data_IF_896783179122
#
_entry.id   IF_896783179122
#
_cell.length_a   1.000
_cell.length_b   1.000
_cell.length_c   1.000
_cell.angle_alpha   90.00
_cell.angle_beta   90.00
_cell.angle_gamma   90.00
#
_symmetry.space_group_name_H-M   'P 1'
#
loop_
_entity.id
_entity.type
_entity.pdbx_description
1 polymer ?
#
# COMPACT_ATOMS: atom_id res chain seq x y z
N UNK A 1 29.35 0.44 2.12
CA UNK A 1 29.15 0.54 1.16
C UNK A 1 27.59 -1.20 0.83
N UNK A 2 28.43 -2.22 1.33
CA UNK A 2 27.82 -3.85 0.81
C UNK A 2 26.74 -3.79 2.04
N UNK A 3 25.82 -3.28 3.10
CA UNK A 3 25.25 -2.69 4.14
C UNK A 3 24.21 -1.86 3.84
N UNK A 4 24.33 -0.87 2.91
CA UNK A 4 22.62 -0.36 1.79
C UNK A 4 22.99 -0.85 1.01
N UNK A 5 23.68 -1.78 -0.05
CA UNK A 5 23.37 -2.55 -1.45
C UNK A 5 22.49 -3.79 -0.77
N UNK A 6 22.71 -4.12 0.52
CA UNK A 6 21.88 -4.75 1.11
C UNK A 6 20.46 -4.89 1.81
N UNK A 7 20.39 -3.54 2.14
CA UNK A 7 18.66 -3.09 2.43
C UNK A 7 18.10 -3.12 1.46
N UNK A 8 18.84 -2.33 0.78
CA UNK A 8 18.13 -2.23 -0.99
C UNK A 8 17.40 -3.49 -1.53
N UNK A 9 18.45 -4.34 -1.65
CA UNK A 9 17.84 -5.90 -2.56
C UNK A 9 16.44 -6.58 -1.50
N UNK A 10 16.78 -6.13 0.39
CA UNK A 10 15.64 -6.43 1.00
C UNK A 10 14.15 -5.66 0.44
N UNK A 11 14.42 -4.08 0.20
CA UNK A 11 13.23 -3.86 0.19
C UNK A 11 12.84 -3.71 -1.29
N UNK A 12 13.14 -4.33 -2.54
CA UNK A 12 12.95 -4.45 -3.89
C UNK A 12 12.17 -6.15 -3.39
N UNK A 13 12.94 -7.06 -2.92
CA UNK A 13 12.12 -7.93 -2.31
C UNK A 13 10.97 -8.04 -1.97
N UNK A 14 10.65 -7.11 -0.75
CA UNK A 14 9.36 -6.67 0.00
C UNK A 14 8.13 -6.44 -0.92
N UNK A 15 8.82 -5.27 -2.02
CA UNK A 15 7.94 -4.87 -2.87
C UNK A 15 7.48 -6.10 -3.65
N UNK A 16 8.08 -6.38 -4.49
CA UNK A 16 7.97 -7.70 -5.06
C UNK A 16 6.71 -8.54 -4.73
N UNK A 17 6.75 -9.27 -3.65
CA UNK A 17 6.26 -9.82 -2.55
C UNK A 17 4.90 -9.44 -2.92
N UNK A 18 4.49 -7.76 -1.96
CA UNK A 18 3.02 -6.94 -2.24
C UNK A 18 3.02 -7.18 -3.62
N UNK A 19 3.38 -6.75 -4.31
CA UNK A 19 3.20 -6.51 -5.70
C UNK A 19 2.23 -8.22 -6.54
N UNK A 20 2.93 -9.04 -6.01
CA UNK A 20 2.44 -10.49 -6.25
C UNK A 20 1.13 -10.89 -5.58
N UNK A 21 1.23 -10.48 -4.22
CA UNK A 21 -0.20 -10.55 -3.63
C UNK A 21 -1.11 -9.49 -4.23
N UNK A 22 -1.12 -8.00 -4.48
CA UNK A 22 -1.60 -7.30 -5.03
C UNK A 22 -2.22 -7.81 -6.44
N UNK A 23 -1.50 -8.51 -7.52
CA UNK A 23 -1.94 -8.89 -8.64
C UNK A 23 -2.63 -9.97 -8.39
N UNK A 24 -2.58 -10.82 -7.46
CA UNK A 24 -3.58 -12.35 -7.09
C UNK A 24 -4.74 -11.97 -6.34
N UNK A 25 -4.85 -10.78 -5.62
CA UNK A 25 -5.95 -10.49 -4.92
C UNK A 25 -7.50 -9.92 -5.91
N UNK A 26 -8.24 -10.80 -5.19
CA UNK A 26 -9.84 -11.06 -5.42
C UNK A 26 -10.04 -10.85 -7.40
N UNK A 27 -8.91 -11.67 -7.95
CA UNK A 27 -8.96 -11.63 -9.53
C UNK A 27 -9.11 -10.41 -10.19
N UNK A 28 -8.47 -9.35 -9.80
CA UNK A 28 -8.56 -7.64 -9.88
C UNK A 28 -8.00 -7.56 -11.21
N UNK A 29 -7.06 -8.54 -11.67
CA UNK A 29 -6.27 -8.25 -12.80
C UNK A 29 -7.16 -8.61 -13.94
N UNK A 30 -7.26 -9.93 -13.66
CA UNK A 30 -8.64 -10.40 -15.07
C UNK A 30 -9.57 -9.59 -14.99
N UNK A 31 -10.63 -9.63 -14.03
CA UNK A 31 -11.38 -8.38 -14.06
C UNK A 31 -11.04 -7.11 -15.21
N UNK A 32 -9.90 -6.20 -14.91
CA UNK A 32 -9.46 -5.07 -15.63
C UNK A 32 -9.09 -5.68 -17.11
N UNK A 33 -8.43 -6.71 -16.95
CA UNK A 33 -8.09 -7.16 -19.00
C UNK A 33 -9.66 -7.48 -19.58
N UNK A 34 -10.77 -8.04 -18.65
CA UNK A 34 -11.61 -8.27 -19.29
C UNK A 34 -12.51 -7.25 -19.93
N UNK A 35 -12.57 -5.97 -19.25
CA UNK A 35 -12.79 -4.58 -19.62
C UNK A 35 -11.97 -4.03 -20.35
N UNK A 36 -11.03 -4.32 -21.23
CA UNK A 36 -9.87 -3.69 -22.36
C UNK A 36 -8.92 -2.73 -21.54
N UNK A 37 -8.88 -3.13 -19.74
CA UNK A 37 -7.85 -1.94 -19.42
C UNK A 37 -6.84 -2.96 -18.36
N UNK A 38 -5.70 -2.49 -18.09
CA UNK A 38 -4.43 -2.65 -17.40
C UNK A 38 -4.66 -2.72 -15.86
N UNK A 39 -3.88 -3.47 -15.12
CA UNK A 39 -3.79 -3.14 -13.31
C UNK A 39 -2.44 -3.48 -13.18
N UNK A 40 -1.88 -1.66 -13.06
CA UNK A 40 -0.49 -1.59 -12.71
C UNK A 40 -0.78 -1.59 -11.46
N UNK A 41 0.30 -2.08 -10.32
CA UNK A 41 0.52 -2.38 -8.98
C UNK A 41 1.31 -1.47 -8.59
N UNK A 42 0.30 -0.49 -7.97
CA UNK A 42 1.44 1.01 -7.20
C UNK A 42 1.87 0.76 -5.66
N UNK A 43 2.99 0.17 -5.39
CA UNK A 43 3.25 -0.64 -4.12
C UNK A 43 4.72 0.36 -3.87
N UNK A 44 4.80 1.27 -2.86
CA UNK A 44 5.48 1.70 -2.26
C UNK A 44 6.02 1.77 -0.74
N UNK A 45 7.23 1.46 -0.65
CA UNK A 45 8.14 1.22 0.70
C UNK A 45 7.84 2.57 1.69
N UNK A 46 7.75 2.43 3.29
CA UNK A 46 7.72 2.81 3.78
C UNK A 46 8.46 4.11 4.20
N UNK A 47 9.75 3.84 3.81
CA UNK A 47 10.89 5.74 3.74
C UNK A 47 11.22 6.01 2.20
N UNK A 48 9.89 5.67 1.13
CA UNK A 48 9.94 5.65 -0.20
C UNK A 48 10.52 5.05 -1.07
N UNK A 49 10.04 4.94 -2.21
CA UNK A 49 10.37 4.30 -3.33
C UNK A 49 9.57 3.39 -3.12
N UNK A 50 9.20 3.41 -5.06
CA UNK A 50 8.28 2.90 -5.86
C UNK A 50 8.63 1.28 -6.57
N UNK A 51 7.63 0.39 -6.42
CA UNK A 51 8.10 -0.95 -7.23
C UNK A 51 7.78 -0.88 -8.39
N UNK A 52 8.78 -1.11 -9.29
CA UNK A 52 9.66 -1.06 -10.25
C UNK A 52 8.34 -1.06 -11.91
N UNK A 53 7.23 -2.08 -11.61
CA UNK A 53 6.00 -1.30 -12.55
C UNK A 53 5.65 -0.22 -12.42
N UNK A 54 5.36 0.46 -10.76
CA UNK A 54 5.07 2.15 -10.74
C UNK A 54 6.13 2.71 -11.13
N UNK A 55 7.06 2.82 -11.03
CA UNK A 55 8.50 3.19 -11.81
C UNK A 55 8.02 3.79 -13.04
N UNK A 56 8.28 2.69 -14.04
CA UNK A 56 7.80 1.74 -14.94
C UNK A 56 7.00 3.12 -15.97
N UNK A 57 5.18 2.69 -15.09
CA UNK A 57 4.69 3.63 -15.05
C UNK A 57 4.45 5.14 -14.99
N UNK A 58 5.10 5.50 -13.96
CA UNK A 58 5.69 6.82 -14.08
C UNK A 58 6.29 7.94 -14.84
N UNK A 59 7.47 7.17 -15.48
CA UNK A 59 8.07 7.25 -16.68
C UNK A 59 7.31 7.57 -18.07
N UNK A 60 6.45 6.86 -18.08
CA UNK A 60 5.25 6.73 -19.02
C UNK A 60 4.00 7.86 -19.08
N UNK A 61 3.56 8.15 -17.89
CA UNK A 61 2.98 8.75 -17.66
C UNK A 61 3.68 10.62 -17.54
N UNK A 62 4.47 10.64 -16.84
CA UNK A 62 5.67 12.08 -17.05
C UNK A 62 5.89 12.18 -18.33
N UNK A 63 6.13 11.50 -19.54
CA UNK A 63 6.38 11.72 -20.76
C UNK A 63 5.12 12.14 -21.43
N UNK A 64 4.34 11.96 -21.78
CA UNK A 64 2.75 12.34 -21.78
C UNK A 64 2.80 13.21 -21.19
N UNK A 65 2.58 13.51 -19.90
CA UNK A 65 2.64 15.32 -19.14
C UNK A 65 3.60 16.46 -20.18
N UNK A 66 4.85 15.91 -20.30
CA UNK A 66 6.15 16.79 -20.72
C UNK A 66 5.80 17.00 -22.44
N UNK A 67 5.15 16.17 -22.87
CA UNK A 67 4.75 16.18 -24.51
C UNK A 67 3.61 17.21 -24.25
N UNK A 68 2.19 17.64 -23.53
CA UNK A 68 1.15 18.32 -23.63
C UNK A 68 1.46 19.54 -22.88
N UNK A 69 2.45 19.53 -22.31
CA UNK A 69 3.02 20.97 -21.24
C UNK A 69 3.96 21.97 -22.18
N UNK A 70 5.08 21.22 -22.53
CA UNK A 70 6.51 21.64 -23.58
C UNK A 70 7.72 22.46 -22.24
N UNK A 71 7.18 20.86 -21.24
CA UNK A 71 8.42 21.25 -19.88
C UNK A 71 9.40 20.02 -20.30
N UNK A 72 10.38 19.87 -20.03
CA UNK A 72 11.14 18.96 -19.98
C UNK A 72 10.77 17.76 -19.13
N UNK A 73 11.27 16.55 -19.64
CA UNK A 73 10.92 15.16 -18.88
C UNK A 73 11.42 15.13 -17.83
N UNK A 74 12.49 15.18 -17.84
CA UNK A 74 13.22 15.04 -16.44
C UNK A 74 12.14 16.03 -14.96
N UNK A 75 11.78 17.22 -15.76
CA UNK A 75 10.74 18.18 -14.54
C UNK A 75 9.62 17.46 -14.50
N UNK A 76 9.31 16.98 -15.41
CA UNK A 76 7.89 15.76 -15.35
C UNK A 76 7.48 14.65 -14.92
N UNK A 77 8.84 14.35 -14.55
CA UNK A 77 9.23 12.94 -14.04
C UNK A 77 9.20 13.65 -12.18
N UNK A 78 9.60 14.46 -12.00
CA UNK A 78 9.97 14.63 -10.55
C UNK A 78 9.26 15.37 -10.14
N UNK A 79 8.33 16.51 -10.56
CA UNK A 79 7.35 17.16 -10.09
C UNK A 79 5.97 16.04 -9.92
N UNK A 80 6.14 14.99 -10.85
CA UNK A 80 5.34 13.15 -10.29
C UNK A 80 5.72 12.56 -9.30
N UNK A 81 6.77 12.47 -9.09
CA UNK A 81 6.83 11.81 -7.28
C UNK A 81 6.93 12.76 -6.27
N UNK A 82 7.00 14.13 -6.65
CA UNK A 82 6.74 14.70 -5.38
C UNK A 82 5.77 14.97 -5.10
N UNK A 83 5.14 14.90 -5.75
CA UNK A 83 3.37 15.06 -5.90
C UNK A 83 2.49 13.66 -5.36
N UNK A 84 3.19 12.72 -5.66
CA UNK A 84 2.41 11.52 -4.87
C UNK A 84 3.05 10.98 -3.54
N UNK A 85 4.37 11.80 -3.50
CA UNK A 85 4.64 11.45 -2.00
C UNK A 85 4.03 12.38 -1.23
N UNK A 86 3.44 14.20 -1.24
CA UNK A 86 2.78 14.71 -0.55
C UNK A 86 1.45 13.91 -0.68
N UNK A 87 0.87 13.33 -1.49
CA UNK A 87 -0.65 12.90 -1.46
C UNK A 87 -0.45 11.28 -0.26
N UNK A 88 0.84 10.51 -0.76
CA UNK A 88 0.44 9.65 0.13
C UNK A 88 0.69 9.47 1.69
N UNK A 89 1.73 10.60 1.73
CA UNK A 89 1.95 11.05 3.28
C UNK A 89 0.60 11.48 3.88
N UNK A 90 0.15 12.72 3.27
CA UNK A 90 -1.40 12.93 3.41
C UNK A 90 -2.58 11.74 3.78
N UNK A 91 -2.43 10.53 2.65
CA UNK A 91 -3.41 9.47 2.31
C UNK A 91 -3.16 8.79 4.12
N UNK A 92 -2.28 8.31 4.30
CA UNK A 92 -1.31 7.64 5.11
C UNK A 92 -1.80 8.45 6.53
N UNK A 93 -1.31 9.59 6.90
CA UNK A 93 -2.18 10.56 8.09
C UNK A 93 -3.42 10.60 8.22
N UNK A 94 -4.27 10.74 6.93
CA UNK A 94 -5.96 10.48 6.89
C UNK A 94 -6.02 9.43 7.56
N UNK A 95 -6.25 8.03 6.85
CA UNK A 95 -5.86 6.49 7.62
C UNK A 95 -5.91 6.58 8.98
N UNK A 96 -4.46 7.08 9.57
CA UNK A 96 -4.32 6.47 11.46
C UNK A 96 -5.64 7.59 11.94
N UNK A 97 -5.21 8.94 11.49
CA UNK A 97 -6.38 10.08 12.33
C UNK A 97 -7.40 9.17 12.37
N UNK A 98 -8.05 8.64 11.11
CA UNK A 98 -9.47 8.25 10.96
C UNK A 98 -9.71 7.13 11.71
N UNK A 99 -8.94 6.51 11.52
CA UNK A 99 -9.17 5.17 12.91
C UNK A 99 -8.98 5.30 14.24
N UNK A 100 -7.69 6.09 14.46
CA UNK A 100 -7.56 6.77 15.80
C UNK A 100 -9.04 7.09 16.36
N UNK A 101 -9.61 8.09 15.57
CA UNK A 101 -10.69 8.93 15.98
C UNK A 101 -11.83 7.98 16.19
N UNK A 102 -12.10 6.69 15.10
CA UNK A 102 -13.10 6.00 15.38
C UNK A 102 -12.80 5.16 16.63
N UNK A 103 -11.72 4.85 17.24
CA UNK A 103 -11.30 3.89 18.03
C UNK A 103 -11.36 5.01 19.56
N UNK A 104 -11.13 6.28 19.46
CA UNK A 104 -11.34 6.81 20.41
C UNK A 104 -13.37 7.68 20.58
N UNK A 105 -13.74 7.00 19.63
CA UNK A 105 -15.46 7.48 19.86
C UNK A 105 -15.91 6.11 19.90
N UNK A 106 -15.36 5.03 20.12
CA UNK A 106 -15.88 3.42 20.74
C UNK A 106 -16.41 3.92 22.13
N UNK A 107 -17.91 3.18 22.39
CA UNK A 107 -18.20 3.86 23.76
C UNK A 107 -18.01 2.89 24.54
N UNK A 108 -17.40 3.32 25.72
CA UNK A 108 -16.94 2.41 26.83
C UNK A 108 -17.39 0.99 27.23
N UNK A 109 -19.10 0.80 26.72
CA UNK A 109 -19.35 -0.27 26.71
C UNK A 109 -19.04 -1.41 25.82
N UNK A 110 -18.46 -0.75 24.67
CA UNK A 110 -18.77 -1.70 23.23
C UNK A 110 -16.71 -2.71 23.67
N UNK A 111 -15.63 -1.72 24.27
CA UNK A 111 -14.67 -2.30 24.71
C UNK A 111 -14.68 -3.67 25.50
N UNK A 112 -15.93 -3.28 26.87
CA UNK A 112 -16.14 -4.65 28.02
C UNK A 112 -16.77 -5.62 27.21
N UNK A 113 -17.60 -5.63 26.03
CA UNK A 113 -18.16 -6.42 25.46
C UNK A 113 -17.30 -7.28 24.12
N UNK A 114 -16.04 -6.51 23.95
CA UNK A 114 -15.22 -7.14 22.69
C UNK A 114 -14.02 -7.83 23.75
N UNK A 115 -13.96 -7.22 24.84
CA UNK A 115 -12.62 -8.09 25.67
C UNK A 115 -13.48 -9.36 26.32
N UNK A 116 -14.76 -9.55 26.53
CA UNK A 116 -15.69 -10.41 27.07
C UNK A 116 -15.76 -11.23 26.29
N UNK A 117 -15.71 -10.97 24.86
CA UNK A 117 -15.76 -11.94 23.82
C UNK A 117 -14.31 -12.67 23.34
N UNK A 118 -13.47 -12.04 23.64
CA UNK A 118 -12.15 -12.46 23.09
C UNK A 118 -11.44 -13.57 24.49
N UNK A 119 -12.10 -13.11 25.67
CA UNK A 119 -11.39 -14.03 27.03
C UNK A 119 -12.79 -15.74 26.66
N UNK A 120 -13.65 -15.66 26.23
CA UNK A 120 -14.72 -16.84 25.91
C UNK A 120 -14.25 -17.21 24.76
N UNK A 121 -13.94 -16.56 23.32
CA UNK A 121 -12.72 -17.66 22.39
C UNK A 121 -11.42 -17.94 22.78
N UNK A 122 -10.72 -17.37 23.69
CA UNK A 122 -9.24 -18.06 24.35
C UNK A 122 -9.97 -18.70 24.69
N UNK A 123 -10.86 -19.28 25.95
CA UNK A 123 -11.46 -20.50 26.60
C UNK A 123 -11.81 -21.77 25.87
N UNK A 124 -13.04 -21.38 24.57
CA UNK A 124 -12.90 -22.47 23.83
C UNK A 124 -11.48 -22.40 22.80
N UNK A 125 -10.73 -21.95 22.36
CA UNK A 125 -9.85 -22.46 21.72
C UNK A 125 -8.93 -23.59 22.57
N UNK A 126 -8.70 -22.95 24.32
CA UNK A 126 -7.62 -23.56 24.97
C UNK A 126 -8.65 -25.34 25.00
N UNK A 127 -10.07 -25.21 24.79
CA UNK A 127 -10.77 -26.71 25.58
C UNK A 127 -10.14 -27.70 24.03
N UNK A 128 -10.36 -26.87 23.20
CA UNK A 128 -10.17 -27.74 21.80
C UNK A 128 -8.92 -28.99 21.27
N UNK A 129 -7.95 -28.05 21.98
CA UNK A 129 -6.51 -29.04 22.36
C UNK A 129 -6.25 -29.93 23.35
N UNK A 130 -7.11 -30.17 24.05
CA UNK A 130 -7.12 -30.98 25.45
C UNK A 130 -7.65 -32.37 24.83
N UNK A 131 -8.43 -32.91 23.26
CA UNK A 131 -8.72 -34.23 22.94
C UNK A 131 -7.94 -34.63 22.02
#
# INVERSE_FOLDING_TARGET
MALFRSMESVSQASLCTTVAHKLADRDTANLCQAQGSGLIPMVVETLGGWGPAAQAFFKVLARSIAERTGVPDSMAVSQLYQSFGIRLQRASARSILTRSVASANRPANATLAANSRSEAALMLAAASAAS
#
